data_IF_463364328200
#
_entry.id   IF_463364328200
#
_cell.length_a   1.000
_cell.length_b   1.000
_cell.length_c   1.000
_cell.angle_alpha   90.00
_cell.angle_beta   90.00
_cell.angle_gamma   90.00
#
_symmetry.space_group_name_H-M   'P 1'
#
loop_
_entity.id
_entity.type
_entity.pdbx_description
1 polymer ?
#
# COMPACT_ATOMS: atom_id res chain seq x y z
N UNK A 1 0.53 -25.20 -16.72
CA UNK A 1 1.71 -25.07 -15.30
C UNK A 1 1.11 -25.80 -14.38
N UNK A 2 1.32 -25.79 -12.91
CA UNK A 2 1.11 -26.83 -11.88
C UNK A 2 0.07 -25.86 -11.40
N UNK A 3 -0.08 -24.99 -11.28
CA UNK A 3 -1.45 -24.25 -11.02
C UNK A 3 -2.00 -23.26 -12.80
N UNK A 4 -3.15 -22.98 -12.21
CA UNK A 4 -4.04 -22.88 -13.60
C UNK A 4 -3.38 -21.53 -14.14
N UNK A 5 -3.50 -21.09 -15.40
CA UNK A 5 -3.54 -20.38 -15.96
C UNK A 5 -3.60 -18.63 -16.04
N UNK A 6 -5.09 -18.91 -15.45
CA UNK A 6 -5.86 -17.73 -15.16
C UNK A 6 -4.73 -17.04 -13.98
N UNK A 7 -4.66 -17.69 -12.76
CA UNK A 7 -3.84 -17.47 -12.07
C UNK A 7 -2.64 -16.62 -11.75
N UNK A 8 -1.77 -17.15 -12.79
CA UNK A 8 -0.54 -16.38 -13.09
C UNK A 8 -1.24 -14.83 -14.22
N UNK A 9 -2.14 -15.15 -15.19
CA UNK A 9 -2.54 -14.24 -15.57
C UNK A 9 -3.11 -12.45 -14.46
N UNK A 10 -4.02 -13.60 -13.44
CA UNK A 10 -4.12 -12.29 -12.13
C UNK A 10 -2.88 -11.75 -11.65
N UNK A 11 -1.60 -12.50 -11.36
CA UNK A 11 -0.77 -11.65 -11.10
C UNK A 11 0.50 -10.69 -11.46
N UNK A 12 0.41 -11.70 -13.16
CA UNK A 12 1.30 -11.02 -14.17
C UNK A 12 0.39 -9.36 -14.65
N UNK A 13 -0.63 -9.47 -14.99
CA UNK A 13 -1.88 -8.31 -14.83
C UNK A 13 -1.71 -7.17 -13.44
N UNK A 14 -1.51 -7.79 -12.66
CA UNK A 14 -1.66 -7.10 -11.26
C UNK A 14 -0.59 -6.61 -11.02
N UNK A 15 0.67 -7.51 -11.04
CA UNK A 15 2.05 -6.33 -10.93
C UNK A 15 2.39 -5.48 -12.37
N UNK A 16 1.81 -6.32 -13.40
CA UNK A 16 1.80 -4.90 -14.12
C UNK A 16 1.34 -3.38 -13.97
N UNK A 17 -0.39 -3.13 -13.68
CA UNK A 17 -0.64 -2.45 -12.79
C UNK A 17 -0.07 -2.01 -11.97
N UNK A 18 0.23 -2.60 -11.15
CA UNK A 18 1.48 -1.86 -9.86
C UNK A 18 2.28 -1.23 -10.24
N UNK A 19 3.50 -1.42 -11.49
CA UNK A 19 4.26 -0.79 -11.95
C UNK A 19 3.64 0.51 -12.69
N UNK A 20 2.92 0.32 -13.23
CA UNK A 20 2.40 1.27 -14.53
C UNK A 20 1.84 2.43 -13.22
N UNK A 21 0.94 1.95 -12.00
CA UNK A 21 0.87 3.44 -11.32
C UNK A 21 2.27 3.66 -10.82
N UNK A 22 3.26 3.46 -10.23
CA UNK A 22 4.25 3.76 -9.86
C UNK A 22 4.93 4.46 -10.98
N UNK A 23 5.16 4.33 -11.96
CA UNK A 23 5.90 5.15 -12.91
C UNK A 23 4.92 6.63 -13.04
N UNK A 24 3.75 6.24 -13.07
CA UNK A 24 2.59 7.56 -12.87
C UNK A 24 2.97 8.31 -11.84
N UNK A 25 2.69 7.92 -10.71
CA UNK A 25 3.12 8.23 -9.56
C UNK A 25 4.22 8.96 -9.48
N UNK A 26 5.69 8.46 -9.97
CA UNK A 26 6.89 9.11 -9.78
C UNK A 26 6.79 9.82 -10.95
N UNK A 27 6.04 10.25 -11.84
CA UNK A 27 5.78 11.73 -12.56
C UNK A 27 5.05 12.69 -11.71
N UNK A 28 3.98 12.43 -11.03
CA UNK A 28 3.44 13.46 -10.03
C UNK A 28 4.92 13.66 -9.17
N UNK A 29 5.17 12.93 -7.91
CA UNK A 29 5.94 13.49 -7.55
C UNK A 29 7.17 13.64 -7.60
N UNK A 30 8.17 12.68 -8.85
CA UNK A 30 9.28 13.71 -9.11
C UNK A 30 9.63 14.60 -9.97
N UNK A 31 8.58 15.17 -10.82
CA UNK A 31 8.85 15.98 -12.04
C UNK A 31 7.91 16.88 -11.66
N UNK A 32 6.61 16.77 -11.46
CA UNK A 32 5.81 17.74 -10.91
C UNK A 32 5.82 18.36 -9.40
N UNK A 33 6.32 17.70 -8.37
CA UNK A 33 6.74 17.96 -7.16
C UNK A 33 4.95 18.10 -6.28
N UNK A 34 4.24 17.83 -6.61
CA UNK A 34 2.82 17.01 -6.62
C UNK A 34 2.57 16.01 -5.32
N UNK A 35 1.77 16.22 -4.08
CA UNK A 35 1.65 15.53 -2.89
C UNK A 35 -0.03 15.69 -3.14
N UNK A 36 -1.11 14.42 -4.29
CA UNK A 36 -1.98 14.79 -4.11
C UNK A 36 -2.48 13.25 -3.12
N UNK A 37 -3.83 13.22 -2.41
CA UNK A 37 -4.06 12.44 -1.41
C UNK A 37 -4.62 11.21 -2.15
N UNK A 38 -4.66 11.88 -3.65
CA UNK A 38 -5.58 10.99 -4.81
C UNK A 38 -5.03 11.36 -6.41
N UNK A 39 -4.43 10.54 -7.21
CA UNK A 39 -3.75 10.85 -8.37
C UNK A 39 -4.71 9.96 -9.06
N UNK A 40 -4.24 10.23 -10.45
CA UNK A 40 -4.28 9.06 -11.85
C UNK A 40 -3.81 7.63 -11.48
N UNK A 41 -2.93 7.59 -10.47
CA UNK A 41 -2.23 6.48 -10.51
C UNK A 41 -2.64 5.73 -10.14
N UNK A 42 -3.42 6.05 -8.59
CA UNK A 42 -4.45 5.45 -7.90
C UNK A 42 -6.04 4.52 -8.28
N UNK A 43 -5.72 5.14 -10.03
CA UNK A 43 -6.87 3.81 -10.92
C UNK A 43 -6.09 2.72 -11.04
N UNK A 44 -4.71 2.87 -11.49
CA UNK A 44 -3.94 1.67 -11.51
C UNK A 44 -3.17 0.57 -10.59
N UNK A 45 -3.12 1.86 -9.50
CA UNK A 45 -2.96 0.41 -7.66
C UNK A 45 -4.02 -0.45 -7.83
N UNK A 46 -5.24 0.38 -7.83
CA UNK A 46 -6.95 -0.08 -7.49
C UNK A 46 -6.86 -1.66 -8.47
N UNK A 47 -6.74 -1.42 -9.72
CA UNK A 47 -6.80 -2.36 -10.80
C UNK A 47 -5.91 -3.23 -10.30
N UNK A 48 -4.19 -3.17 -10.05
CA UNK A 48 -3.75 -3.94 -9.19
C UNK A 48 -4.27 -5.34 -8.23
N UNK A 49 -4.67 -4.20 -6.75
CA UNK A 49 -5.61 -4.90 -6.22
C UNK A 49 -6.45 -6.17 -6.42
N UNK A 50 -7.19 -5.35 -7.33
CA UNK A 50 -8.02 -5.94 -8.07
C UNK A 50 -7.67 -7.66 -8.55
N UNK A 51 -6.73 -7.26 -9.49
CA UNK A 51 -6.09 -8.66 -10.28
C UNK A 51 -5.33 -9.47 -9.37
N UNK A 52 -4.49 -8.78 -8.67
CA UNK A 52 -3.73 -9.78 -7.69
C UNK A 52 -4.96 -10.58 -6.34
N UNK A 53 -5.96 -9.84 -6.30
CA UNK A 53 -6.89 -10.62 -5.57
C UNK A 53 -7.71 -11.47 -6.31
N UNK A 54 -8.26 -11.33 -7.61
CA UNK A 54 -8.63 -11.98 -8.29
C UNK A 54 -7.49 -13.61 -8.58
N UNK A 55 -6.23 -13.55 -8.58
CA UNK A 55 -4.86 -14.54 -8.89
C UNK A 55 -5.18 -15.00 -7.50
N UNK A 56 -5.04 -14.78 -6.15
CA UNK A 56 -4.30 -15.10 -5.01
C UNK A 56 -6.72 -15.73 -4.73
N UNK A 57 -7.56 -15.34 -4.91
CA UNK A 57 -8.96 -16.52 -4.56
C UNK A 57 -8.40 -17.56 -5.61
N UNK A 58 -8.07 -17.60 -6.82
CA UNK A 58 -8.13 -18.49 -7.83
C UNK A 58 -7.22 -19.62 -7.50
N UNK A 59 -6.28 -19.23 -6.59
CA UNK A 59 -5.11 -20.30 -6.51
C UNK A 59 -5.40 -20.52 -5.05
N UNK A 60 -6.81 -19.81 -4.18
CA UNK A 60 -7.05 -20.66 -3.55
C UNK A 60 -8.06 -21.65 -3.39
N UNK A 61 -8.96 -21.13 -3.70
CA UNK A 61 -10.24 -22.08 -4.13
C UNK A 61 -9.92 -23.09 -4.98
N UNK A 62 -8.57 -23.12 -5.76
CA UNK A 62 -8.81 -24.34 -6.02
C UNK A 62 -8.35 -26.07 -5.64
N UNK A 63 -8.05 -25.26 -4.46
CA UNK A 63 -7.07 -26.19 -3.14
C UNK A 63 -8.40 -27.16 -2.15
N UNK A 64 -9.63 -26.93 -2.24
CA UNK A 64 -10.64 -27.14 -1.42
C UNK A 64 -9.88 -27.27 -0.15
N UNK A 65 -9.94 -26.23 0.26
CA UNK A 65 -9.07 -25.96 1.49
C UNK A 65 -9.38 -26.62 2.85
N UNK A 66 -8.96 -27.80 3.28
CA UNK A 66 -9.33 -28.37 4.46
C UNK A 66 -8.66 -27.46 5.80
N UNK A 67 -8.47 -26.59 6.56
CA UNK A 67 -8.35 -26.06 7.04
C UNK A 67 -8.49 -26.45 8.74
N UNK A 68 -7.47 -27.04 9.89
CA UNK A 68 -7.35 -26.82 10.83
C UNK A 68 -8.21 -25.86 11.62
N UNK A 69 -8.66 -26.15 12.64
CA UNK A 69 -9.35 -24.98 13.83
C UNK A 69 -8.35 -24.14 14.32
N UNK A 70 -6.94 -24.62 14.14
CA UNK A 70 -5.93 -23.78 14.69
C UNK A 70 -5.46 -23.13 13.02
N UNK A 71 -5.78 -23.33 12.28
CA UNK A 71 -5.50 -22.42 11.35
C UNK A 71 -6.70 -21.66 11.17
N UNK A 72 -7.36 -21.98 10.95
CA UNK A 72 -8.75 -20.82 10.84
C UNK A 72 -8.41 -19.72 12.08
N UNK A 73 -8.32 -20.10 13.33
CA UNK A 73 -7.98 -18.88 14.06
C UNK A 73 -6.40 -18.31 13.75
N UNK A 74 -5.63 -18.78 13.04
CA UNK A 74 -4.30 -17.97 12.60
C UNK A 74 -4.94 -16.75 11.39
N UNK A 75 -5.77 -17.64 10.23
CA UNK A 75 -6.29 -16.56 9.72
C UNK A 75 -6.74 -15.39 10.11
N UNK A 76 -8.07 -15.84 11.71
CA UNK A 76 -8.49 -15.12 12.29
C UNK A 76 -7.69 -13.75 12.93
N UNK A 77 -6.69 -14.26 13.57
CA UNK A 77 -5.36 -13.71 14.27
C UNK A 77 -4.97 -12.66 13.45
N UNK A 78 -4.41 -13.01 12.42
CA UNK A 78 -3.73 -11.92 11.59
C UNK A 78 -4.81 -10.78 10.53
N UNK A 79 -6.35 -11.90 10.39
CA UNK A 79 -7.45 -10.31 9.86
C UNK A 79 -7.26 -9.47 11.56
N UNK A 80 -7.67 -10.25 12.28
CA UNK A 80 -8.15 -8.88 13.27
C UNK A 80 -6.41 -7.92 13.78
N UNK A 81 -5.38 -8.43 14.11
CA UNK A 81 -4.14 -7.72 13.73
C UNK A 81 -4.22 -6.62 12.70
N UNK A 82 -4.35 -7.30 11.66
CA UNK A 82 -3.63 -6.28 10.59
C UNK A 82 -4.80 -5.35 9.95
N UNK A 83 -6.42 -5.88 10.71
CA UNK A 83 -7.22 -4.42 10.50
C UNK A 83 -7.03 -3.65 11.79
N UNK A 84 -6.16 -3.96 13.11
CA UNK A 84 -6.49 -3.47 14.18
C UNK A 84 -5.00 -2.22 13.70
N UNK A 85 -4.14 -2.96 13.09
CA UNK A 85 -2.81 -1.99 12.65
C UNK A 85 -3.46 -0.92 12.10
N UNK A 86 -3.58 -1.19 11.01
CA UNK A 86 -4.19 -0.54 9.55
C UNK A 86 -5.01 0.69 9.89
N UNK A 87 -5.59 0.52 11.10
CA UNK A 87 -7.16 1.58 12.22
C UNK A 87 -6.00 2.68 12.64
N UNK A 88 -5.59 1.94 13.35
CA UNK A 88 -4.64 3.01 14.31
C UNK A 88 -3.66 3.47 13.52
N UNK A 89 -3.13 2.87 12.67
CA UNK A 89 -1.95 3.48 11.64
C UNK A 89 -2.87 4.88 11.00
N UNK A 90 -3.99 4.62 10.41
CA UNK A 90 -4.78 5.77 10.29
C UNK A 90 -5.33 6.44 10.91
N UNK A 91 -5.80 6.41 12.10
CA UNK A 91 -6.24 7.33 13.10
C UNK A 91 -5.62 6.51 14.48
N UNK A 92 -4.21 7.12 15.11
CA UNK A 92 -3.76 6.80 16.32
C UNK A 92 -4.78 6.91 17.31
N UNK A 93 -5.73 7.94 17.62
CA UNK A 93 -6.53 7.95 18.54
C UNK A 93 -8.03 7.15 18.94
N UNK A 94 -8.47 6.15 17.75
CA UNK A 94 -9.20 5.37 17.83
C UNK A 94 -9.24 4.19 18.67
N UNK A 95 -7.80 4.07 19.44
CA UNK A 95 -7.77 3.17 20.01
C UNK A 95 -7.75 3.58 22.38
N UNK A 96 -8.30 4.99 21.95
CA UNK A 96 -8.08 5.90 23.18
C UNK A 96 -6.36 5.62 23.89
N UNK A 97 -5.53 4.98 23.26
CA UNK A 97 -4.43 4.72 23.26
C UNK A 97 -3.11 5.94 23.54
N UNK A 98 -3.66 6.89 23.02
CA UNK A 98 -3.09 8.32 22.74
C UNK A 98 -4.04 8.97 23.19
N UNK A 99 -3.73 9.87 23.97
CA UNK A 99 -4.48 10.87 24.63
C UNK A 99 -4.84 11.53 24.16
N UNK A 100 -6.17 12.28 24.05
CA UNK A 100 -5.90 13.31 23.14
C UNK A 100 -5.17 14.30 23.73
N UNK A 101 -4.75 15.21 22.28
CA UNK A 101 -4.05 16.16 22.73
C UNK A 101 -4.37 17.13 22.82
N UNK A 102 -4.62 17.50 24.09
CA UNK A 102 -4.44 19.29 24.72
C UNK A 102 -3.53 19.81 24.16
N UNK A 103 -3.83 20.46 23.09
CA UNK A 103 -2.92 21.49 22.88
C UNK A 103 -2.32 22.25 24.27
N UNK A 104 -1.45 21.48 24.41
CA UNK A 104 -0.55 22.70 25.88
C UNK A 104 -0.10 24.09 24.71
N UNK A 105 -1.05 24.90 24.95
CA UNK A 105 -0.43 26.16 24.51
C UNK A 105 0.38 26.65 26.24
N UNK A 106 1.99 25.99 25.40
CA UNK A 106 2.87 26.93 26.26
C UNK A 106 2.41 28.68 26.62
N UNK A 107 1.92 29.06 26.74
CA UNK A 107 2.42 30.41 27.04
C UNK A 107 3.33 31.22 27.14
N UNK A 108 3.76 31.47 26.37
CA UNK A 108 5.46 32.11 26.69
C UNK A 108 5.37 32.92 27.36
N UNK A 109 5.26 33.08 28.57
CA UNK A 109 5.25 34.28 29.61
C UNK A 109 6.77 35.26 29.60
N UNK A 110 6.84 35.89 28.29
CA UNK A 110 7.91 36.55 28.22
C UNK A 110 8.10 37.79 29.43
N UNK A 111 9.26 38.00 30.50
CA UNK A 111 9.43 38.69 30.77
C UNK A 111 9.30 40.59 31.14
N UNK A 112 8.18 40.75 31.83
CA UNK A 112 8.09 42.06 31.92
C UNK A 112 8.99 42.92 32.33
N UNK A 113 9.41 43.60 31.46
CA UNK A 113 10.49 45.47 31.61
C UNK A 113 9.36 46.58 31.68
N UNK A 114 9.50 47.14 32.94
CA UNK A 114 8.39 48.28 33.09
C UNK A 114 8.79 49.28 32.39
N UNK A 115 7.66 50.10 31.29
CA UNK A 115 7.18 51.21 31.55
C UNK A 115 7.78 52.50 31.07
N UNK A 116 7.54 53.76 30.71
CA UNK A 116 6.26 54.18 30.49
C UNK A 116 5.75 54.59 28.96
N UNK A 117 4.58 54.70 29.16
CA UNK A 117 3.71 55.79 28.14
C UNK A 117 3.94 56.94 27.45
N UNK A 118 3.86 57.26 26.42
CA UNK A 118 2.70 58.63 26.09
C UNK A 118 2.52 58.54 24.45
N UNK A 119 1.26 59.36 24.34
CA UNK A 119 -0.32 59.46 24.14
C UNK A 119 -0.47 59.33 22.30
N UNK A 120 -1.39 58.61 22.14
CA UNK A 120 -2.57 58.85 20.53
C UNK A 120 -2.07 58.89 19.39
N UNK A 121 -2.56 58.69 18.19
CA UNK A 121 -3.63 59.15 17.70
C UNK A 121 -3.81 58.40 16.49
N UNK A 122 -4.93 58.42 16.00
CA UNK A 122 -5.99 57.83 15.36
C UNK A 122 -5.64 57.06 13.58
N UNK A 123 -6.51 55.84 13.65
CA UNK A 123 -6.59 54.74 12.65
C UNK A 123 -6.51 55.73 11.26
N UNK A 124 -6.38 54.97 9.73
CA UNK A 124 -7.26 54.20 9.34
C UNK A 124 -6.65 52.90 9.06
N UNK A 125 -7.88 51.68 9.19
CA UNK A 125 -7.66 50.27 8.49
C UNK A 125 -8.65 50.67 7.02
N UNK A 126 -7.71 50.18 5.60
CA UNK A 126 -7.71 49.39 5.17
C UNK A 126 -6.59 48.03 4.42
N UNK A 127 -7.15 47.47 3.50
CA UNK A 127 -6.27 46.55 3.35
C UNK A 127 -5.41 45.22 3.59
N UNK A 128 -5.75 44.55 3.72
CA UNK A 128 -5.88 43.46 2.77
C UNK A 128 -4.64 42.28 2.54
N UNK A 129 -4.61 41.49 3.75
CA UNK A 129 -3.79 40.23 3.78
C UNK A 129 -4.84 39.16 3.64
N UNK A 130 -5.28 39.17 2.29
CA UNK A 130 -5.91 37.79 2.06
C UNK A 130 -4.29 36.81 2.26
N UNK A 131 -4.82 35.39 2.76
CA UNK A 131 -3.80 34.42 3.12
C UNK A 131 -2.35 34.59 1.87
N UNK A 132 -1.66 34.96 1.99
CA UNK A 132 -0.38 34.29 0.84
C UNK A 132 -0.09 33.23 1.69
N UNK A 133 -1.30 32.15 1.51
CA UNK A 133 -0.69 30.78 0.94
C UNK A 133 0.31 30.80 -0.36
N UNK A 134 1.70 30.60 -0.18
CA UNK A 134 3.09 30.27 -0.78
C UNK A 134 2.24 29.72 -2.27
N UNK A 135 2.13 30.04 -3.25
CA UNK A 135 1.92 29.27 -4.29
C UNK A 135 3.16 28.46 -3.94
N UNK A 136 3.37 27.25 -4.12
CA UNK A 136 4.26 26.06 -4.67
C UNK A 136 5.13 26.62 -6.09
N UNK A 137 5.07 27.27 -6.62
CA UNK A 137 5.43 26.96 -8.07
C UNK A 137 5.51 25.68 -8.87
N UNK A 138 4.66 24.86 -8.88
CA UNK A 138 4.14 23.79 -9.68
C UNK A 138 4.44 23.91 -10.97
N UNK A 139 5.40 23.11 -11.32
CA UNK A 139 5.56 22.91 -12.42
C UNK A 139 4.64 21.67 -14.11
N UNK A 140 3.52 21.49 -13.04
CA UNK A 140 2.53 20.51 -13.51
C UNK A 140 1.63 21.29 -14.37
N UNK A 141 1.16 20.67 -15.86
CA UNK A 141 0.43 21.03 -16.71
C UNK A 141 -1.06 21.59 -15.57
N UNK A 142 -1.87 22.58 -16.67
CA UNK A 142 -2.96 22.93 -15.98
C UNK A 142 -4.17 21.53 -15.45
N UNK A 143 -3.83 20.57 -16.67
CA UNK A 143 -4.95 19.60 -17.05
C UNK A 143 -4.93 18.66 -15.42
N UNK A 144 -3.34 18.81 -15.12
CA UNK A 144 -3.17 17.48 -13.70
C UNK A 144 -3.76 18.25 -12.70
N UNK A 145 -3.36 19.42 -12.32
CA UNK A 145 -4.08 20.25 -10.96
C UNK A 145 -5.23 20.36 -11.25
N UNK A 146 -5.83 20.37 -12.38
CA UNK A 146 -7.26 20.40 -13.09
C UNK A 146 -7.71 18.60 -12.30
N UNK A 147 -7.24 17.82 -12.60
CA UNK A 147 -7.08 16.34 -12.08
C UNK A 147 -7.58 16.11 -11.10
N UNK A 148 -6.50 16.55 -10.31
CA UNK A 148 -6.25 16.05 -8.98
C UNK A 148 -7.20 16.64 -7.83
N UNK A 149 -7.78 17.93 -8.22
CA UNK A 149 -8.92 18.75 -7.75
C UNK A 149 -10.05 17.86 -7.90
N UNK A 150 -10.59 17.38 -8.96
CA UNK A 150 -11.61 16.28 -9.05
C UNK A 150 -11.41 14.91 -8.61
N UNK A 151 -10.57 14.49 -7.87
CA UNK A 151 -10.36 13.39 -7.45
C UNK A 151 -10.23 13.33 -5.91
N UNK A 152 -9.35 14.75 -5.55
CA UNK A 152 -9.78 14.91 -3.96
C UNK A 152 -10.67 14.48 -3.34
N UNK A 153 -12.10 14.27 -3.70
CA UNK A 153 -13.48 13.87 -3.04
C UNK A 153 -13.37 12.38 -2.78
N UNK A 154 -12.58 11.73 -3.31
CA UNK A 154 -12.36 9.92 -3.33
C UNK A 154 -11.47 9.89 -2.58
N UNK A 155 -10.71 10.84 -2.04
CA UNK A 155 -9.43 10.41 -0.99
C UNK A 155 -10.16 9.43 0.27
N UNK A 156 -10.98 9.81 0.62
CA UNK A 156 -11.89 8.97 1.77
C UNK A 156 -11.81 7.43 1.14
N UNK A 157 -12.40 7.50 0.12
CA UNK A 157 -13.34 6.13 -0.48
C UNK A 157 -11.95 5.08 -1.13
N UNK A 158 -11.20 5.80 -1.70
CA UNK A 158 -9.62 5.39 -2.02
C UNK A 158 -8.94 4.85 -0.76
N UNK A 159 -9.02 5.72 0.05
CA UNK A 159 -7.41 5.45 1.22
C UNK A 159 -8.46 3.88 2.00
N UNK A 160 -10.07 3.86 2.42
CA UNK A 160 -10.44 2.94 2.91
C UNK A 160 -10.51 1.91 1.57
N UNK A 161 -10.75 1.72 0.33
CA UNK A 161 -10.64 0.96 -0.22
C UNK A 161 -9.10 0.33 -0.35
N UNK A 162 -7.69 1.23 0.07
CA UNK A 162 -6.18 0.44 0.49
C UNK A 162 -6.52 -0.50 2.00
N UNK A 163 -7.34 0.18 2.76
CA UNK A 163 -6.92 -0.37 4.33
C UNK A 163 -7.97 -1.88 3.83
N UNK A 164 -9.22 -1.75 3.06
CA UNK A 164 -9.37 -3.49 3.13
C UNK A 164 -9.18 -4.40 2.64
N UNK A 165 -8.65 -3.40 1.10
CA UNK A 165 -7.56 -4.43 -0.06
C UNK A 165 -6.65 -4.89 0.82
N UNK A 166 -5.49 -3.72 1.80
CA UNK A 166 -4.62 -4.54 2.73
C UNK A 166 -5.17 -5.91 3.12
N UNK A 167 -5.98 -5.82 4.11
CA UNK A 167 -6.28 -7.12 5.03
C UNK A 167 -6.75 -7.97 4.20
N UNK A 168 -7.25 -7.42 3.06
CA UNK A 168 -7.88 -8.59 2.20
C UNK A 168 -6.89 -9.67 1.49
N UNK A 169 -5.44 -8.64 1.16
CA UNK A 169 -4.95 -9.79 0.28
C UNK A 169 -3.79 -10.39 1.83
N UNK A 170 -3.96 -9.81 3.06
CA UNK A 170 -3.11 -10.37 3.79
C UNK A 170 -4.01 -11.85 4.43
N UNK A 171 -5.26 -11.77 4.47
CA UNK A 171 -6.13 -12.93 5.15
C UNK A 171 -5.50 -13.73 3.34
N UNK A 172 -5.64 -13.57 2.71
CA UNK A 172 -5.62 -14.64 1.23
C UNK A 172 -4.14 -15.08 1.84
N UNK A 173 -2.98 -13.91 1.58
CA UNK A 173 -1.23 -14.73 1.69
C UNK A 173 -1.24 -15.70 2.52
N UNK A 174 -1.70 -15.13 3.95
CA UNK A 174 -1.85 -16.40 5.36
C UNK A 174 -2.69 -17.13 4.74
N UNK A 175 -3.93 -17.42 3.97
CA UNK A 175 -4.42 -18.92 3.48
C UNK A 175 -3.53 -19.61 2.65
N UNK A 176 -2.97 -18.88 1.67
CA UNK A 176 -2.13 -19.42 0.86
C UNK A 176 -0.44 -20.10 1.88
N UNK A 177 -0.30 -19.52 2.35
CA UNK A 177 0.77 -19.85 3.57
C UNK A 177 0.86 -21.26 4.10
N UNK A 178 -0.43 -21.54 5.14
CA UNK A 178 -1.13 -22.60 5.48
C UNK A 178 -2.06 -23.20 4.50
N UNK A 179 -2.27 -23.68 3.62
CA UNK A 179 -2.87 -24.26 2.39
C UNK A 179 -1.30 -24.98 1.51
N UNK A 180 -0.20 -24.43 1.76
CA UNK A 180 0.79 -24.76 1.00
C UNK A 180 2.49 -25.14 2.14
N UNK A 181 1.87 -25.27 3.18
CA UNK A 181 3.13 -25.50 3.80
C UNK A 181 3.71 -26.47 3.82
N UNK A 182 4.72 -27.37 3.62
CA UNK A 182 5.78 -28.33 3.61
C UNK A 182 5.63 -29.09 2.06
N UNK A 183 6.00 -28.26 0.86
CA UNK A 183 5.87 -28.79 -0.19
C UNK A 183 7.18 -28.72 -0.98
N UNK A 184 7.63 -29.17 -1.83
CA UNK A 184 8.48 -28.40 -3.11
C UNK A 184 7.77 -27.86 -3.76
N UNK A 185 6.59 -28.41 -4.08
CA UNK A 185 5.68 -27.33 -4.88
C UNK A 185 4.84 -26.09 -4.54
N UNK A 186 5.06 -26.04 -2.96
CA UNK A 186 4.70 -24.75 -2.33
C UNK A 186 5.63 -23.71 -2.52
N UNK A 187 6.57 -23.52 -2.86
CA UNK A 187 7.82 -22.81 -2.63
C UNK A 187 7.46 -21.20 -3.74
N UNK A 188 7.10 -21.18 -4.45
CA UNK A 188 6.66 -20.11 -5.63
C UNK A 188 5.17 -19.50 -4.60
N UNK A 189 4.11 -20.14 -3.86
CA UNK A 189 3.50 -19.68 -3.12
C UNK A 189 3.83 -18.98 -1.93
N UNK A 190 4.57 -19.40 -1.61
CA UNK A 190 5.56 -19.06 -0.37
C UNK A 190 5.80 -17.69 -0.41
N UNK A 191 6.44 -17.77 -1.34
CA UNK A 191 7.17 -16.07 -2.13
C UNK A 191 6.17 -14.83 -1.95
N UNK A 192 5.05 -15.96 -3.06
CA UNK A 192 3.90 -14.79 -3.55
C UNK A 192 3.20 -14.36 -2.02
N UNK A 193 2.79 -15.29 -0.92
CA UNK A 193 2.56 -15.17 0.54
C UNK A 193 3.58 -13.44 1.05
N UNK A 194 4.45 -14.14 1.16
CA UNK A 194 5.55 -13.13 2.02
C UNK A 194 5.88 -11.90 1.05
N UNK A 195 5.83 -11.81 -0.55
CA UNK A 195 5.25 -10.48 -1.27
C UNK A 195 4.89 -9.63 -0.55
N UNK A 196 3.49 -10.43 -0.78
CA UNK A 196 2.08 -9.73 -0.01
C UNK A 196 2.65 -9.31 1.50
N UNK A 197 3.03 -10.07 2.43
CA UNK A 197 3.10 -9.42 3.45
C UNK A 197 4.40 -8.29 3.73
N UNK A 198 5.31 -8.41 2.65
CA UNK A 198 6.43 -7.06 2.11
C UNK A 198 5.13 -6.31 1.75
N UNK A 199 4.63 -5.87 0.87
CA UNK A 199 3.55 -4.94 0.67
C UNK A 199 2.62 -4.23 1.48
N UNK A 200 2.05 -5.26 2.50
CA UNK A 200 1.78 -4.65 3.57
C UNK A 200 2.11 -3.90 4.59
N UNK A 201 3.28 -4.69 4.67
CA UNK A 201 4.41 -3.46 5.95
C UNK A 201 4.65 -2.34 4.98
N UNK A 202 5.08 -2.43 3.77
CA UNK A 202 5.52 -1.31 3.07
C UNK A 202 3.87 0.12 2.90
N UNK A 203 3.04 -0.44 3.06
CA UNK A 203 1.88 0.42 2.78
C UNK A 203 1.40 0.39 4.12
N UNK A 204 1.76 -0.26 5.59
CA UNK A 204 1.49 0.55 7.10
C UNK A 204 2.38 1.52 7.31
N UNK A 205 3.78 1.27 6.26
CA UNK A 205 4.79 2.27 6.83
C UNK A 205 4.56 3.66 6.50
N UNK A 206 4.27 3.92 4.81
CA UNK A 206 4.38 4.96 4.47
C UNK A 206 2.72 5.30 4.68
N UNK A 207 1.23 4.42 4.82
CA UNK A 207 0.44 5.36 5.71
C UNK A 207 0.75 6.05 7.10
N UNK A 208 1.35 5.45 7.57
CA UNK A 208 2.58 5.85 9.09
C UNK A 208 3.11 7.31 8.76
N UNK A 209 3.72 7.37 7.76
CA UNK A 209 4.59 8.57 7.84
C UNK A 209 3.96 9.45 7.11
N UNK A 210 3.15 9.65 6.25
CA UNK A 210 1.98 10.33 6.30
C UNK A 210 1.10 11.00 7.12
N UNK A 211 0.43 10.22 8.02
CA UNK A 211 -0.44 10.41 8.98
C UNK A 211 -0.08 11.24 10.04
N UNK A 212 1.50 11.25 10.23
CA UNK A 212 1.99 11.84 11.63
C UNK A 212 2.83 13.04 11.15
N UNK A 213 2.61 13.76 9.83
CA UNK A 213 2.63 15.36 10.23
C UNK A 213 4.72 15.68 10.15
N UNK A 214 5.40 14.31 9.78
CA UNK A 214 6.35 14.73 10.03
C UNK A 214 6.71 15.54 8.35
N UNK A 215 6.39 16.48 8.02
CA UNK A 215 6.96 17.47 7.17
C UNK A 215 5.88 16.75 5.61
N UNK A 216 6.08 17.50 4.35
CA UNK A 216 5.77 17.33 3.19
C UNK A 216 6.46 15.16 3.09
N UNK A 217 5.44 14.36 2.45
CA UNK A 217 6.08 13.27 2.37
C UNK A 217 6.99 13.08 1.36
N UNK A 218 8.41 12.37 1.57
CA UNK A 218 9.33 12.40 1.35
C UNK A 218 9.91 10.71 0.68
N UNK A 219 9.52 10.43 -0.41
CA UNK A 219 9.99 8.91 -0.83
C UNK A 219 11.20 8.68 -0.92
N UNK A 220 11.79 7.53 -0.22
CA UNK A 220 12.99 6.46 0.01
C UNK A 220 13.46 6.48 1.12
N UNK A 221 12.10 6.63 2.22
CA UNK A 221 12.08 6.16 3.55
C UNK A 221 12.62 4.53 3.62
N UNK A 222 13.33 3.96 4.65
CA UNK A 222 14.57 2.74 4.63
C UNK A 222 13.26 1.49 4.61
N UNK A 223 11.85 1.56 5.28
CA UNK A 223 11.10 0.56 5.21
C UNK A 223 10.00 0.62 3.92
N UNK A 224 10.59 1.71 2.97
CA UNK A 224 10.13 1.23 1.40
C UNK A 224 10.95 0.52 0.91
N UNK A 225 11.81 0.26 1.19
CA UNK A 225 12.35 -1.33 0.67
C UNK A 225 11.80 -2.33 0.48
N UNK A 226 10.50 -2.47 1.61
CA UNK A 226 10.04 -3.63 1.10
C UNK A 226 9.00 -3.25 0.17
N UNK A 227 8.77 -2.16 -0.60
CA UNK A 227 7.51 -2.78 -1.96
C UNK A 227 8.94 -3.13 -3.24
N UNK A 228 9.87 -3.16 -2.88
CA UNK A 228 11.10 -3.42 -3.90
C UNK A 228 11.25 -4.70 -3.62
N UNK A 229 11.25 -5.29 -2.01
CA UNK A 229 11.28 -6.93 -1.41
C UNK A 229 9.79 -7.39 -2.65
N UNK A 230 8.98 -7.21 -2.50
CA UNK A 230 7.61 -7.39 -3.01
C UNK A 230 7.66 -7.63 -4.58
N UNK A 231 8.56 -6.59 -5.54
CA UNK A 231 9.06 -7.17 -6.52
C UNK A 231 9.70 -7.99 -6.80
N UNK A 232 10.71 -8.03 -6.04
CA UNK A 232 11.57 -9.47 -6.14
C UNK A 232 11.00 -10.63 -5.66
N UNK A 233 9.98 -10.97 -4.88
CA UNK A 233 9.40 -12.08 -4.49
C UNK A 233 8.29 -12.31 -5.54
N UNK A 234 7.42 -11.75 -5.88
CA UNK A 234 7.12 -12.03 -7.28
C UNK A 234 7.66 -12.71 -8.17
N UNK A 235 8.74 -11.96 -8.49
CA UNK A 235 9.28 -12.31 -9.57
C UNK A 235 10.15 -13.50 -9.25
N UNK A 236 10.39 -14.10 -8.08
CA UNK A 236 11.41 -15.27 -7.51
C UNK A 236 10.44 -16.26 -7.35
N UNK A 237 9.04 -16.18 -7.62
CA UNK A 237 7.69 -16.80 -7.27
C UNK A 237 7.54 -17.02 -8.47
N UNK A 238 7.03 -16.70 -9.83
CA UNK A 238 6.71 -16.51 -10.77
C UNK A 238 8.15 -17.50 -11.74
N UNK A 239 9.92 -17.12 -11.26
CA UNK A 239 10.66 -18.24 -11.89
C UNK A 239 10.47 -19.02 -11.28
N UNK A 240 10.38 -19.78 -10.14
CA UNK A 240 9.69 -21.00 -9.35
C UNK A 240 8.95 -21.36 -9.76
N UNK A 241 7.99 -21.40 -10.18
CA UNK A 241 6.59 -22.17 -10.87
C UNK A 241 6.70 -22.28 -12.58
N UNK A 242 7.66 -21.75 -12.69
CA UNK A 242 8.07 -21.61 -13.81
C UNK A 242 9.09 -23.06 -14.57
N UNK A 243 9.89 -22.92 -13.54
CA UNK A 243 11.21 -24.60 -13.66
C UNK A 243 10.24 -25.73 -13.13
N UNK A 244 9.01 -25.17 -12.17
CA UNK A 244 8.25 -26.31 -11.73
C UNK A 244 7.36 -26.49 -12.88
N UNK A 245 6.75 -26.11 -13.94
CA UNK A 245 6.02 -26.23 -15.18
C UNK A 245 6.72 -26.71 -15.81
N UNK A 246 7.99 -26.62 -16.17
CA UNK A 246 8.53 -27.17 -17.01
C UNK A 246 9.45 -28.58 -17.17
N UNK A 247 9.79 -28.52 -15.87
CA UNK A 247 10.11 -30.16 -15.53
C UNK A 247 9.30 -31.01 -15.22
N UNK A 248 8.17 -30.87 -15.04
CA UNK A 248 6.87 -31.67 -15.07
C UNK A 248 6.68 -32.18 -16.41
N UNK A 249 6.59 -31.74 -17.43
CA UNK A 249 6.16 -31.14 -18.83
C UNK A 249 7.35 -32.54 -19.18
N UNK A 250 8.78 -32.24 -18.77
CA UNK A 250 9.65 -32.85 -19.27
C UNK A 250 9.42 -34.86 -18.72
N UNK A 251 9.00 -35.11 -17.53
CA UNK A 251 8.96 -35.98 -16.91
C UNK A 251 7.76 -36.95 -17.36
N UNK A 252 6.95 -36.46 -18.00
CA UNK A 252 5.87 -37.06 -18.96
C UNK A 252 6.21 -37.46 -20.22
N UNK A 253 7.04 -36.04 -21.00
CA UNK A 253 7.58 -36.69 -22.00
C UNK A 253 8.41 -37.84 -22.52
N UNK A 254 9.50 -38.05 -21.25
CA UNK A 254 10.44 -39.26 -21.31
C UNK A 254 9.70 -40.56 -20.57
N UNK A 255 8.72 -40.72 -20.07
CA UNK A 255 7.94 -41.17 -19.90
C UNK A 255 6.76 -41.94 -20.60
N UNK A 256 6.41 -41.13 -22.05
CA UNK A 256 5.57 -41.78 -22.95
C UNK A 256 6.99 -42.23 -24.14
N UNK A 257 8.04 -41.68 -23.96
CA UNK A 257 9.14 -42.43 -25.24
C UNK A 257 9.56 -43.69 -25.50
N UNK A 258 10.07 -44.01 -23.52
CA UNK A 258 9.38 -45.34 -23.07
C UNK A 258 8.63 -46.18 -23.92
N UNK A 259 7.65 -46.60 -23.55
CA UNK A 259 6.79 -47.28 -23.85
C UNK A 259 6.56 -47.87 -25.57
N UNK A 260 7.77 -47.44 -26.23
CA UNK A 260 7.62 -48.00 -27.31
C UNK A 260 9.21 -48.74 -27.52
N UNK A 261 9.33 -49.60 -26.89
CA UNK A 261 10.45 -50.68 -27.26
C UNK A 261 10.32 -52.10 -27.33
#
# INVERSE_FOLDING_TARGET
MVSGRNVWLGFGLGCFFYFAGGVLFGFWELVWHLDPDVSLADLFYILSYVFLGWGMVLAVTSKRLNLEIWQWAAILGVAVSGTALAVWVADPSFFGLVGSEETVVIEQVAPETTAPSTTSTAAPAVMSAAEEEAEEETTAPGWVVGLDRKLEPLATGVNLFYIIGDVFLLILATALILAFWGGRFSQSWRMIAFATFSLYVADMYFKWTDSRGQGEYESGGLLEVFFVFTGILFAIGAVLEYDISTRSRQSRRGRRGSGKS
#
